data_IF_266112479362
#
_entry.id   IF_266112479362
#
_cell.length_a   1.000
_cell.length_b   1.000
_cell.length_c   1.000
_cell.angle_alpha   90.00
_cell.angle_beta   90.00
_cell.angle_gamma   90.00
#
_symmetry.space_group_name_H-M   'P 1'
#
loop_
_entity.id
_entity.type
_entity.pdbx_description
1 polymer ?
#
# COMPACT_ATOMS: atom_id res chain seq x y z
N UNK A 1 8.54 26.69 -9.09
CA UNK A 1 7.16 25.20 -9.07
C UNK A 1 8.08 24.50 -8.73
N UNK A 2 8.17 23.75 -7.39
CA UNK A 2 9.13 22.39 -8.02
C UNK A 2 7.84 21.25 -7.83
N UNK A 3 8.32 20.54 -8.83
CA UNK A 3 7.66 19.41 -9.08
C UNK A 3 8.04 18.21 -8.51
N UNK A 4 9.23 18.50 -7.54
CA UNK A 4 9.46 17.51 -6.35
C UNK A 4 8.67 17.31 -5.02
N UNK A 5 8.18 18.36 -5.04
CA UNK A 5 7.17 19.26 -3.85
C UNK A 5 6.16 18.38 -3.95
N UNK A 6 5.28 18.69 -5.48
CA UNK A 6 4.14 18.61 -5.91
C UNK A 6 3.95 16.70 -6.16
N UNK A 7 4.91 16.13 -6.81
CA UNK A 7 4.94 15.05 -6.26
C UNK A 7 4.71 14.18 -5.14
N UNK A 8 6.19 14.62 -3.92
CA UNK A 8 5.51 14.38 -2.75
C UNK A 8 4.50 14.13 -2.04
N UNK A 9 3.66 15.54 -2.16
CA UNK A 9 2.33 15.86 -2.09
C UNK A 9 1.04 15.20 -2.37
N UNK A 10 1.14 15.01 -3.75
CA UNK A 10 0.44 14.15 -4.41
C UNK A 10 0.67 12.36 -4.04
N UNK A 11 1.88 11.86 -3.67
CA UNK A 11 2.08 10.83 -3.46
C UNK A 11 1.40 10.17 -2.31
N UNK A 12 2.06 11.05 -1.11
CA UNK A 12 1.51 11.34 0.34
C UNK A 12 -0.33 11.14 0.29
N UNK A 13 -1.09 12.00 -0.50
CA UNK A 13 -2.14 11.84 -0.73
C UNK A 13 -2.83 10.96 -1.38
N UNK A 14 -2.50 10.45 -2.30
CA UNK A 14 -3.19 9.78 -3.01
C UNK A 14 -2.90 7.62 -3.17
N UNK A 15 -1.15 7.74 -1.93
CA UNK A 15 -0.85 6.20 -1.91
C UNK A 15 -2.39 5.64 -1.16
N UNK A 16 -3.55 6.16 -0.49
CA UNK A 16 -4.15 5.43 0.26
C UNK A 16 -5.48 5.08 -0.78
N UNK A 17 -5.16 5.75 -1.55
CA UNK A 17 -6.60 5.93 -3.32
C UNK A 17 -6.06 4.68 -3.88
N UNK A 18 -4.54 4.97 -4.44
CA UNK A 18 -3.88 3.89 -5.13
C UNK A 18 -4.31 2.27 -4.84
N UNK A 19 -3.96 2.67 -3.23
CA UNK A 19 -4.25 0.90 -2.91
C UNK A 19 -5.30 0.47 -3.04
N UNK A 20 -6.73 1.06 -2.82
CA UNK A 20 -7.61 0.72 -2.98
C UNK A 20 -8.01 0.45 -4.33
N UNK A 21 -7.63 1.00 -5.34
CA UNK A 21 -7.82 0.73 -6.77
C UNK A 21 -7.28 -0.54 -7.18
N UNK A 22 -6.24 -0.40 -6.45
CA UNK A 22 -5.48 -1.72 -7.05
C UNK A 22 -6.01 -2.98 -6.16
N UNK A 23 -6.83 -3.10 -4.98
CA UNK A 23 -6.98 -4.26 -4.40
C UNK A 23 -8.34 -4.50 -4.91
N UNK A 24 -9.08 -3.54 -5.52
CA UNK A 24 -10.38 -3.62 -6.07
C UNK A 24 -10.37 -4.24 -7.59
N UNK A 25 -9.16 -4.06 -8.49
CA UNK A 25 -8.79 -4.45 -9.69
C UNK A 25 -8.60 -5.91 -9.34
N UNK A 26 -7.38 -6.15 -8.41
CA UNK A 26 -7.27 -7.79 -7.95
C UNK A 26 -8.29 -8.66 -7.59
N UNK A 27 -9.20 -8.11 -6.52
CA UNK A 27 -10.79 -8.75 -6.19
C UNK A 27 -11.07 -9.30 -7.48
N UNK A 28 -11.67 -8.06 -8.30
CA UNK A 28 -12.10 -8.41 -9.72
C UNK A 28 -11.79 -9.72 -10.60
N UNK A 29 -10.50 -9.65 -10.61
CA UNK A 29 -9.14 -10.36 -11.16
C UNK A 29 -9.71 -12.01 -10.80
N UNK A 30 -9.87 -12.08 -9.19
CA UNK A 30 -9.97 -13.52 -8.26
C UNK A 30 -11.28 -13.67 -8.80
N UNK A 31 -12.36 -12.81 -8.73
CA UNK A 31 -13.62 -13.06 -8.87
C UNK A 31 -14.15 -13.95 -10.50
N UNK A 32 -13.41 -13.36 -11.19
CA UNK A 32 -13.26 -13.76 -12.74
C UNK A 32 -12.17 -15.25 -13.06
N UNK A 33 -12.04 -15.12 -12.15
CA UNK A 33 -10.78 -16.53 -12.49
C UNK A 33 -11.13 -17.96 -11.70
N UNK A 34 -12.50 -17.11 -10.67
CA UNK A 34 -13.41 -18.55 -10.20
C UNK A 34 -12.35 -19.25 -9.06
N UNK A 35 -11.23 -18.34 -8.62
CA UNK A 35 -9.59 -18.97 -7.68
C UNK A 35 -9.88 -18.41 -6.39
N UNK A 36 -11.95 -19.20 -5.83
CA UNK A 36 -11.84 -18.70 -4.44
C UNK A 36 -11.03 -19.26 -3.40
N UNK A 37 -10.03 -19.97 -3.15
CA UNK A 37 -9.11 -20.37 -2.07
C UNK A 37 -8.22 -19.86 -2.16
N UNK A 38 -7.96 -18.53 -3.06
CA UNK A 38 -6.92 -17.60 -3.06
C UNK A 38 -7.32 -16.30 -2.87
N UNK A 39 -8.85 -16.06 -3.62
CA UNK A 39 -9.32 -15.02 -3.05
C UNK A 39 -9.54 -14.78 -1.45
N UNK A 40 -10.06 -15.76 -0.81
CA UNK A 40 -9.75 -15.23 0.48
C UNK A 40 -8.54 -15.40 1.43
N UNK A 41 -7.34 -15.93 0.87
CA UNK A 41 -6.16 -15.63 1.64
C UNK A 41 -5.67 -14.63 0.98
N UNK A 42 -6.17 -13.85 0.03
CA UNK A 42 -5.76 -12.12 -0.70
C UNK A 42 -6.31 -11.26 0.16
N UNK A 43 -8.02 -11.88 0.55
CA UNK A 43 -8.71 -10.82 1.57
C UNK A 43 -7.90 -10.31 2.65
N UNK A 44 -7.71 -11.72 3.59
CA UNK A 44 -7.34 -11.60 4.77
C UNK A 44 -5.45 -10.77 4.47
N UNK A 45 -4.81 -11.57 3.77
CA UNK A 45 -3.68 -10.25 3.41
C UNK A 45 -3.94 -8.94 3.21
N UNK A 46 -4.91 -8.42 2.35
CA UNK A 46 -5.41 -7.47 1.84
C UNK A 46 -5.64 -6.39 3.09
N UNK A 47 -6.80 -7.00 4.36
CA UNK A 47 -7.01 -6.25 5.25
C UNK A 47 -5.62 -6.25 6.53
N UNK A 48 -4.63 -6.68 6.67
CA UNK A 48 -3.26 -6.83 6.99
C UNK A 48 -2.68 -5.83 6.39
N UNK A 49 -2.50 -5.33 5.33
CA UNK A 49 -1.52 -4.48 4.49
C UNK A 49 -2.86 -3.44 4.89
N UNK A 50 -4.14 -2.89 4.60
CA UNK A 50 -4.79 -1.72 4.90
C UNK A 50 -4.58 -1.21 6.02
N UNK A 51 -4.64 -1.85 7.21
CA UNK A 51 -4.44 -1.29 8.65
C UNK A 51 -2.81 -0.73 8.39
N UNK A 52 -2.07 -0.77 7.85
CA UNK A 52 -0.59 -0.68 7.46
C UNK A 52 -0.76 1.00 6.53
N UNK A 53 -1.43 0.27 5.36
CA UNK A 53 -1.65 1.84 4.24
C UNK A 53 -2.35 2.67 4.66
N UNK A 54 -3.54 2.65 5.57
CA UNK A 54 -3.99 3.77 6.24
C UNK A 54 -3.72 4.09 7.74
N UNK A 55 -2.86 3.83 7.89
CA UNK A 55 -2.10 4.29 9.30
C UNK A 55 -0.39 5.32 8.71
N UNK A 56 -0.54 6.03 8.82
CA UNK A 56 0.94 7.24 7.97
C UNK A 56 1.96 7.13 8.63
N UNK A 57 2.10 6.75 9.77
CA UNK A 57 2.80 6.98 11.14
C UNK A 57 3.46 5.96 11.07
N UNK A 58 2.65 4.54 10.69
CA UNK A 58 3.40 2.90 11.03
C UNK A 58 4.52 3.37 9.73
N UNK A 59 4.42 3.85 8.79
CA UNK A 59 4.79 3.45 7.21
C UNK A 59 5.98 4.32 7.63
N UNK A 60 5.87 6.06 8.11
CA UNK A 60 7.29 6.35 8.09
C UNK A 60 8.31 6.01 9.22
N UNK A 61 7.54 5.77 10.25
CA UNK A 61 8.61 4.85 11.32
C UNK A 61 8.64 3.44 10.72
N UNK A 62 8.51 2.88 9.78
CA UNK A 62 9.29 1.74 9.55
C UNK A 62 10.04 2.01 8.55
N UNK A 63 9.75 2.91 7.15
CA UNK A 63 10.64 3.63 6.25
C UNK A 63 11.90 4.34 6.80
N UNK A 64 11.90 5.00 8.02
CA UNK A 64 12.63 5.36 8.92
C UNK A 64 13.79 4.64 9.21
N UNK A 65 13.38 3.72 9.92
CA UNK A 65 13.76 2.02 10.55
C UNK A 65 14.58 1.70 10.01
N UNK A 66 14.11 1.30 8.87
CA UNK A 66 14.20 0.15 7.21
C UNK A 66 15.84 1.14 6.43
N UNK A 67 15.94 2.42 6.49
CA UNK A 67 16.85 3.00 5.90
C UNK A 67 17.84 3.23 6.89
N UNK A 68 17.60 3.75 8.03
CA UNK A 68 18.81 4.13 9.15
C UNK A 68 19.81 2.51 9.17
N UNK A 69 18.64 1.53 9.13
CA UNK A 69 19.39 0.09 9.34
C UNK A 69 20.10 -0.40 8.42
N UNK A 70 19.43 0.03 6.93
CA UNK A 70 20.34 -0.29 5.80
C UNK A 70 21.93 0.65 5.42
N UNK A 71 21.15 2.19 5.71
CA UNK A 71 22.01 3.00 4.83
C UNK A 71 22.56 3.81 6.16
N UNK A 72 22.43 3.50 7.54
CA UNK A 72 22.75 4.46 8.59
C UNK A 72 24.15 3.70 9.20
N UNK A 73 25.01 2.77 8.67
CA UNK A 73 25.82 2.33 9.19
C UNK A 73 26.78 3.35 8.75
#
# INVERSE_FOLDING_TARGET
MNFGENIQEWFSTQIGALFLVIIGAVAIYFLVRREFSKFVGFGVFALIVSVFVFTPDVIKDLGSKMWSTVFGG
#
